data_IF_018182853914
#
_entry.id   IF_018182853914
#
_cell.length_a   1.000
_cell.length_b   1.000
_cell.length_c   1.000
_cell.angle_alpha   90.00
_cell.angle_beta   90.00
_cell.angle_gamma   90.00
#
_symmetry.space_group_name_H-M   'P 1'
#
loop_
_entity.id
_entity.type
_entity.pdbx_description
1 polymer ?
#
# COMPACT_ATOMS: atom_id res chain seq x y z
N UNK A 1 1.63 -20.12 -6.56
CA UNK A 1 0.96 -21.07 -6.00
C UNK A 1 -0.34 -20.64 -5.85
N UNK A 2 -1.61 -21.22 -5.98
CA UNK A 2 -2.75 -20.79 -5.36
C UNK A 2 -3.75 -21.63 -4.18
N UNK A 3 -3.62 -21.75 -3.16
CA UNK A 3 -4.62 -22.50 -1.78
C UNK A 3 -5.85 -23.04 -2.66
N UNK A 4 -6.72 -22.11 -2.85
CA UNK A 4 -7.90 -22.03 -3.46
C UNK A 4 -8.70 -22.92 -4.53
N UNK A 5 -7.15 -23.63 -5.50
CA UNK A 5 -7.28 -24.37 -6.72
C UNK A 5 -6.82 -26.15 -6.21
N UNK A 6 -6.65 -26.09 -4.74
CA UNK A 6 -6.38 -27.07 -4.07
C UNK A 6 -8.15 -28.35 -3.84
N UNK A 7 -8.40 -29.12 -3.95
CA UNK A 7 -9.87 -29.49 -3.88
C UNK A 7 -9.75 -29.63 -2.39
N UNK A 8 -11.04 -29.22 -1.83
CA UNK A 8 -11.30 -28.78 -0.65
C UNK A 8 -11.23 -30.19 0.44
N UNK A 9 -11.51 -31.38 0.12
CA UNK A 9 -11.34 -32.59 0.69
C UNK A 9 -9.71 -32.60 0.88
N UNK A 10 -8.95 -32.64 0.22
CA UNK A 10 -7.74 -32.56 0.37
C UNK A 10 -6.94 -31.68 1.08
N UNK A 11 -7.42 -30.27 1.15
CA UNK A 11 -7.08 -29.23 1.97
C UNK A 11 -7.57 -29.68 3.23
N UNK A 12 -8.10 -30.27 3.78
CA UNK A 12 -9.01 -30.82 4.90
C UNK A 12 -7.88 -31.30 5.37
N UNK A 13 -7.51 -32.33 5.38
CA UNK A 13 -6.17 -33.12 5.57
C UNK A 13 -4.57 -32.67 5.31
N UNK A 14 -4.71 -31.58 5.00
CA UNK A 14 -3.11 -30.60 5.27
C UNK A 14 -2.91 -30.23 6.23
N UNK A 15 -2.05 -29.70 6.69
CA UNK A 15 -1.49 -28.61 7.43
C UNK A 15 -0.81 -27.93 6.14
N UNK A 16 -0.69 -26.52 6.67
CA UNK A 16 -0.73 -25.58 5.46
C UNK A 16 -0.17 -24.97 6.16
N UNK A 17 1.25 -24.44 5.84
CA UNK A 17 2.36 -23.48 6.18
C UNK A 17 2.34 -22.68 4.93
N UNK A 18 2.22 -21.58 5.32
CA UNK A 18 2.47 -20.25 4.40
C UNK A 18 4.06 -19.72 4.51
N UNK A 19 4.79 -19.74 3.73
CA UNK A 19 5.92 -19.09 3.10
C UNK A 19 5.55 -17.89 2.64
N UNK A 20 6.29 -16.71 3.59
CA UNK A 20 6.07 -15.39 2.63
C UNK A 20 7.15 -14.95 2.16
N UNK A 21 6.74 -13.77 0.79
CA UNK A 21 8.20 -13.49 0.11
C UNK A 21 9.48 -12.40 1.01
N UNK A 22 10.41 -12.38 0.48
CA UNK A 22 11.53 -11.65 0.84
C UNK A 22 12.14 -10.09 1.02
N UNK A 23 12.27 -9.33 2.16
CA UNK A 23 12.49 -8.28 2.37
C UNK A 23 13.85 -8.20 0.79
N UNK A 24 13.98 -6.99 1.01
CA UNK A 24 15.53 -6.42 -0.06
C UNK A 24 16.50 -6.87 1.23
N UNK A 25 16.67 -6.78 2.18
CA UNK A 25 17.45 -6.72 3.08
C UNK A 25 17.89 -8.47 3.04
N UNK A 26 16.79 -9.56 3.27
CA UNK A 26 16.55 -10.79 3.29
C UNK A 26 16.99 -11.12 2.38
N UNK A 27 16.70 -11.02 1.09
CA UNK A 27 17.00 -11.24 -0.22
C UNK A 27 18.62 -10.94 -0.27
N UNK A 28 19.56 -9.84 -0.12
CA UNK A 28 20.93 -9.61 -0.22
C UNK A 28 21.54 -10.28 0.91
N UNK A 29 21.29 -10.70 2.27
CA UNK A 29 21.81 -11.73 3.14
C UNK A 29 21.52 -13.28 2.55
N UNK A 30 20.35 -13.65 1.89
CA UNK A 30 20.50 -14.91 1.01
C UNK A 30 21.26 -14.95 -0.17
N UNK A 31 21.27 -13.66 -0.98
CA UNK A 31 22.26 -14.06 -1.88
C UNK A 31 23.90 -14.56 -1.38
N UNK A 32 24.14 -13.55 -0.08
CA UNK A 32 25.29 -13.58 -0.01
C UNK A 32 26.14 -14.69 0.70
N UNK A 33 24.98 -15.15 1.31
CA UNK A 33 24.94 -16.70 1.92
C UNK A 33 25.32 -18.04 1.36
N UNK A 34 24.58 -18.01 0.28
CA UNK A 34 23.68 -19.45 -0.16
C UNK A 34 23.88 -19.01 -2.04
N UNK A 35 23.27 -18.06 -2.07
CA UNK A 35 22.60 -18.28 -3.78
C UNK A 35 24.22 -17.34 -4.31
N UNK A 36 25.07 -16.61 -4.06
CA UNK A 36 26.31 -16.42 -5.25
C UNK A 36 27.60 -16.91 -4.87
N UNK A 37 27.85 -17.85 -3.59
CA UNK A 37 28.49 -19.01 -3.88
C UNK A 37 28.15 -19.97 -4.82
N UNK A 38 26.81 -20.27 -4.58
CA UNK A 38 26.62 -21.91 -5.61
C UNK A 38 26.40 -21.23 -7.29
N UNK A 39 26.37 -20.12 -7.32
CA UNK A 39 26.22 -19.82 -8.90
C UNK A 39 27.72 -19.67 -8.93
N UNK A 40 28.71 -19.21 -8.26
CA UNK A 40 29.96 -19.36 -8.69
C UNK A 40 30.67 -20.65 -8.58
N UNK A 41 30.48 -21.77 -8.29
CA UNK A 41 30.43 -23.05 -8.33
C UNK A 41 29.97 -23.46 -9.26
N UNK A 42 28.61 -23.23 -9.41
CA UNK A 42 27.92 -23.95 -10.65
C UNK A 42 28.48 -23.11 -12.16
N UNK A 43 29.49 -21.77 -12.26
CA UNK A 43 29.58 -21.90 -13.49
C UNK A 43 31.32 -21.74 -13.54
N UNK A 44 31.52 -23.09 -12.71
CA UNK A 44 32.85 -23.27 -12.82
C UNK A 44 34.25 -22.40 -12.04
N UNK A 45 33.99 -21.49 -11.24
CA UNK A 45 34.40 -20.57 -10.91
C UNK A 45 35.21 -20.57 -9.51
N UNK A 46 36.20 -20.14 -9.05
CA UNK A 46 36.41 -20.12 -7.58
C UNK A 46 36.07 -19.31 -6.66
N UNK A 47 35.51 -19.01 -5.64
CA UNK A 47 35.29 -18.47 -4.72
C UNK A 47 36.04 -16.86 -4.74
N UNK A 48 37.74 -17.27 -4.73
CA UNK A 48 38.35 -16.05 -4.93
C UNK A 48 37.93 -15.35 -5.73
N UNK A 49 37.88 -15.99 -7.04
CA UNK A 49 37.89 -15.12 -8.03
C UNK A 49 36.62 -14.19 -8.66
N UNK A 50 35.88 -14.07 -7.96
CA UNK A 50 34.22 -13.40 -8.19
C UNK A 50 33.94 -12.99 -6.91
N UNK A 51 33.64 -11.41 -7.13
CA UNK A 51 32.59 -11.03 -5.42
C UNK A 51 31.76 -10.39 -5.90
N UNK A 52 31.12 -10.31 -5.52
CA UNK A 52 29.48 -9.04 -5.83
C UNK A 52 29.15 -8.39 -4.54
N UNK A 53 29.58 -7.17 -4.60
CA UNK A 53 29.07 -6.08 -3.62
C UNK A 53 28.02 -5.99 -3.09
N UNK A 54 27.44 -5.80 -2.06
CA UNK A 54 26.50 -5.85 -1.17
C UNK A 54 25.31 -4.62 -2.09
N UNK A 55 25.73 -3.67 -2.55
CA UNK A 55 25.17 -3.11 -3.71
C UNK A 55 24.87 -2.99 -4.94
N UNK A 56 26.10 -3.98 -5.56
CA UNK A 56 25.64 -4.50 -6.71
C UNK A 56 24.34 -5.54 -6.82
N UNK A 57 24.36 -6.68 -5.59
CA UNK A 57 22.94 -7.26 -5.27
C UNK A 57 21.53 -6.14 -4.90
N UNK A 58 21.98 -5.23 -4.57
CA UNK A 58 20.76 -4.45 -4.31
C UNK A 58 20.23 -4.37 -5.08
N UNK A 59 21.31 -3.48 -6.08
CA UNK A 59 20.98 -3.39 -7.75
C UNK A 59 20.01 -4.16 -8.66
N UNK A 60 21.13 -5.52 -8.53
CA UNK A 60 20.48 -6.32 -9.34
C UNK A 60 18.62 -6.82 -8.53
N UNK A 61 18.47 -6.95 -7.72
CA UNK A 61 17.20 -6.99 -6.92
C UNK A 61 16.02 -5.47 -7.39
N UNK A 62 16.55 -4.70 -6.84
CA UNK A 62 15.96 -3.49 -7.61
C UNK A 62 15.73 -3.46 -9.06
N UNK A 63 16.69 -3.28 -10.23
CA UNK A 63 16.83 -2.85 -11.06
C UNK A 63 16.18 -4.17 -11.79
N UNK A 64 16.56 -5.44 -11.88
CA UNK A 64 16.22 -6.42 -12.71
C UNK A 64 15.41 -7.21 -12.44
N UNK A 65 14.86 -7.33 -11.28
CA UNK A 65 14.17 -8.44 -10.39
C UNK A 65 12.58 -7.54 -10.19
N UNK A 66 11.08 -8.51 -10.06
CA UNK A 66 10.11 -8.10 -9.56
C UNK A 66 9.32 -9.29 -9.51
N UNK A 67 9.93 -9.99 -7.95
CA UNK A 67 8.79 -11.03 -7.43
C UNK A 67 9.18 -11.22 -5.72
N UNK A 68 8.18 -11.83 -5.55
CA UNK A 68 8.41 -12.36 -3.73
C UNK A 68 9.40 -12.75 -3.21
N UNK A 69 9.77 -13.87 -4.63
CA UNK A 69 10.50 -14.91 -4.41
C UNK A 69 12.18 -14.87 -4.97
N UNK A 70 12.75 -15.45 -4.91
CA UNK A 70 14.30 -15.31 -5.40
C UNK A 70 14.38 -16.01 -6.43
N UNK A 71 13.97 -16.61 -7.41
CA UNK A 71 14.07 -17.73 -8.37
C UNK A 71 14.29 -16.41 -9.64
N UNK A 72 13.70 -15.26 -10.35
CA UNK A 72 14.53 -14.10 -11.41
C UNK A 72 15.56 -13.86 -10.92
N UNK A 73 15.63 -13.80 -9.76
CA UNK A 73 16.95 -12.94 -8.99
C UNK A 73 18.30 -13.64 -9.06
N UNK A 74 18.20 -15.14 -8.49
CA UNK A 74 19.16 -16.39 -8.88
C UNK A 74 19.43 -16.26 -10.35
N UNK A 75 18.32 -16.37 -11.19
CA UNK A 75 18.90 -16.67 -12.70
C UNK A 75 19.94 -14.66 -13.23
N UNK A 76 19.44 -13.86 -12.90
CA UNK A 76 20.29 -12.74 -12.63
C UNK A 76 21.72 -13.05 -12.57
N UNK A 77 21.85 -13.65 -11.23
CA UNK A 77 23.45 -13.80 -10.75
C UNK A 77 24.30 -14.93 -11.12
N UNK A 78 23.12 -16.17 -11.60
CA UNK A 78 23.80 -16.99 -12.21
C UNK A 78 24.50 -16.50 -14.33
N UNK A 79 23.45 -15.65 -14.47
CA UNK A 79 24.17 -14.51 -15.59
C UNK A 79 25.34 -13.90 -15.66
N UNK A 80 25.34 -13.10 -14.79
CA UNK A 80 26.52 -12.43 -14.33
C UNK A 80 27.54 -13.79 -13.84
N UNK A 81 27.53 -14.88 -13.45
CA UNK A 81 28.48 -15.91 -12.89
C UNK A 81 29.04 -16.15 -14.28
N UNK A 82 28.12 -16.87 -15.30
CA UNK A 82 28.59 -17.13 -16.48
C UNK A 82 29.43 -16.24 -17.52
N UNK A 83 28.57 -15.25 -17.63
CA UNK A 83 29.64 -14.38 -18.24
C UNK A 83 30.87 -13.91 -18.27
N UNK A 84 31.37 -13.92 -16.58
CA UNK A 84 31.95 -13.55 -16.03
C UNK A 84 33.34 -15.09 -16.30
N UNK A 85 32.87 -16.47 -16.52
CA UNK A 85 33.41 -17.40 -16.96
C UNK A 85 33.63 -17.67 -18.16
N UNK A 86 32.73 -17.21 -18.85
CA UNK A 86 33.14 -16.59 -20.53
C UNK A 86 34.30 -15.94 -20.78
N UNK A 87 34.38 -14.61 -19.71
CA UNK A 87 35.65 -13.82 -20.39
C UNK A 87 37.02 -14.36 -19.76
N UNK A 88 36.76 -15.39 -18.64
CA UNK A 88 37.93 -16.19 -18.24
C UNK A 88 38.80 -17.11 -18.97
N UNK A 89 37.33 -18.11 -19.58
CA UNK A 89 37.40 -19.15 -20.78
C UNK A 89 38.18 -18.35 -21.90
N UNK A 90 38.09 -17.36 -22.42
CA UNK A 90 38.37 -16.61 -23.51
C UNK A 90 39.62 -15.69 -23.30
N UNK A 91 40.48 -16.33 -22.21
CA UNK A 91 41.39 -15.43 -21.46
C UNK A 91 41.12 -13.85 -21.65
N UNK A 92 40.19 -13.29 -21.53
CA UNK A 92 40.09 -11.60 -21.36
C UNK A 92 40.48 -11.40 -20.17
N UNK A 93 40.08 -12.38 -19.27
CA UNK A 93 40.38 -12.08 -17.77
C UNK A 93 41.08 -13.06 -17.17
N UNK A 94 42.16 -12.84 -16.45
CA UNK A 94 43.34 -13.81 -15.85
C UNK A 94 42.66 -14.55 -14.95
N UNK A 95 42.57 -16.56 -14.58
CA UNK A 95 42.22 -17.25 -13.75
C UNK A 95 43.14 -17.02 -12.53
N UNK A 96 43.64 -15.52 -12.21
CA UNK A 96 44.24 -15.25 -11.15
C UNK A 96 43.70 -14.22 -10.48
N UNK A 97 43.00 -13.53 -11.31
CA UNK A 97 42.14 -12.37 -11.21
C UNK A 97 40.96 -12.33 -10.48
N UNK A 98 40.96 -11.52 -9.46
CA UNK A 98 39.62 -11.65 -8.74
C UNK A 98 38.73 -10.37 -9.52
N UNK A 99 37.66 -10.57 -9.95
CA UNK A 99 36.38 -9.64 -10.57
C UNK A 99 35.51 -9.11 -9.26
N UNK A 100 35.31 -8.32 -9.06
CA UNK A 100 34.99 -7.70 -8.21
C UNK A 100 33.14 -6.72 -9.10
N UNK A 101 32.44 -7.33 -8.60
CA UNK A 101 31.13 -6.79 -9.46
C UNK A 101 30.69 -5.60 -8.55
N UNK A 102 30.49 -4.17 -8.73
CA UNK A 102 30.06 -3.18 -8.28
C UNK A 102 28.68 -2.76 -9.07
N UNK A 103 28.24 -1.44 -8.32
CA UNK A 103 26.44 -1.40 -9.16
C UNK A 103 27.03 -0.83 -10.20
N UNK A 104 27.31 0.47 -10.71
CA UNK A 104 27.46 0.32 -12.40
C UNK A 104 28.23 -0.67 -12.98
N UNK A 105 28.68 -1.68 -12.57
CA UNK A 105 29.12 -2.66 -13.95
C UNK A 105 27.92 -3.91 -14.28
N UNK A 106 26.80 -3.37 -12.89
CA UNK A 106 25.47 -4.48 -13.40
C UNK A 106 24.97 -4.41 -15.25
N UNK A 107 25.09 -2.98 -15.21
CA UNK A 107 24.48 -3.12 -16.73
C UNK A 107 25.39 -3.49 -17.82
N UNK A 108 26.58 -3.65 -17.60
CA UNK A 108 27.54 -4.49 -18.77
C UNK A 108 26.98 -6.14 -18.63
N UNK A 109 27.00 -6.06 -17.51
CA UNK A 109 26.64 -8.12 -17.39
C UNK A 109 24.95 -8.43 -17.76
N UNK A 110 24.30 -7.87 -17.21
CA UNK A 110 22.91 -7.71 -17.61
C UNK A 110 21.95 -7.02 -18.45
N UNK A 111 22.45 -6.06 -19.07
CA UNK A 111 21.68 -5.34 -20.01
C UNK A 111 20.94 -4.00 -19.55
N UNK A 112 21.08 -3.05 -20.36
CA UNK A 112 20.18 -1.99 -19.61
C UNK A 112 19.30 -2.68 -18.80
N UNK A 113 18.82 -1.63 -17.40
CA UNK A 113 18.09 -1.63 -16.20
C UNK A 113 16.91 -2.00 -16.66
N UNK A 114 16.12 -3.02 -16.15
CA UNK A 114 14.61 -3.35 -16.89
C UNK A 114 13.57 -2.54 -16.07
N UNK A 115 13.73 -1.97 -14.85
CA UNK A 115 13.07 -1.41 -13.78
C UNK A 115 13.61 -0.03 -13.58
N UNK A 116 13.05 0.71 -14.06
CA UNK A 116 13.31 2.18 -13.28
C UNK A 116 13.86 2.01 -11.96
N UNK A 117 14.74 3.06 -11.21
CA UNK A 117 14.92 3.42 -9.99
C UNK A 117 12.99 3.64 -9.55
N UNK A 118 12.94 3.23 -8.34
CA UNK A 118 11.77 3.28 -7.31
C UNK A 118 10.86 4.87 -7.70
N UNK A 119 10.03 4.69 -8.29
CA UNK A 119 9.75 5.97 -9.00
C UNK A 119 9.36 7.19 -7.92
N UNK A 120 9.96 8.14 -8.20
CA UNK A 120 9.68 9.68 -7.76
C UNK A 120 8.00 9.25 -7.49
N UNK A 121 7.35 9.42 -6.11
CA UNK A 121 6.14 8.98 -6.14
C UNK A 121 5.51 9.76 -6.72
N UNK A 122 4.62 9.10 -7.43
CA UNK A 122 3.39 9.78 -8.31
C UNK A 122 3.07 11.14 -7.81
N UNK A 123 3.24 12.27 -8.62
CA UNK A 123 2.41 13.21 -8.26
C UNK A 123 1.68 13.04 -7.55
N UNK A 124 0.30 13.90 -6.91
CA UNK A 124 -1.43 14.03 -6.59
C UNK A 124 -1.73 14.27 -7.97
N UNK A 125 -2.26 13.09 -8.39
CA UNK A 125 -3.62 13.33 -9.44
C UNK A 125 -5.28 12.88 -9.33
N UNK A 126 -5.71 13.86 -9.95
CA UNK A 126 -7.16 13.44 -9.84
C UNK A 126 -7.66 12.20 -10.32
N UNK A 127 -8.43 11.35 -9.12
CA UNK A 127 -9.41 10.42 -10.07
C UNK A 127 -8.26 9.23 -9.81
N UNK A 128 -6.99 9.18 -9.30
CA UNK A 128 -6.16 8.13 -9.52
C UNK A 128 -5.30 7.69 -7.81
N UNK A 129 -5.83 6.73 -6.59
CA UNK A 129 -5.71 6.10 -6.19
C UNK A 129 -4.94 4.60 -5.95
N UNK A 130 -4.21 4.63 -5.09
CA UNK A 130 -2.89 3.86 -4.58
C UNK A 130 -3.68 2.61 -3.90
N UNK A 131 -4.24 1.20 -4.37
CA UNK A 131 -4.94 0.49 -3.70
C UNK A 131 -3.80 -0.77 -3.23
N UNK A 132 -4.01 -1.47 -2.13
CA UNK A 132 -2.94 -2.39 -1.53
C UNK A 132 -3.93 -4.09 -2.18
N UNK A 133 -3.63 -4.67 -3.11
CA UNK A 133 -4.04 -5.97 -3.22
C UNK A 133 -3.07 -7.43 -3.12
N UNK A 134 -4.30 -8.40 -2.70
CA UNK A 134 -3.52 -9.31 -2.67
C UNK A 134 -3.60 -9.94 -3.93
N UNK A 135 -2.35 -11.54 -4.87
CA UNK A 135 -2.22 -11.96 -5.86
C UNK A 135 -1.75 -13.32 -5.37
N UNK A 136 -1.72 -14.22 -6.28
CA UNK A 136 -1.05 -15.52 -6.07
C UNK A 136 0.38 -15.32 -6.16
N UNK A 137 1.23 -13.88 -7.09
CA UNK A 137 2.49 -14.39 -6.36
C UNK A 137 2.68 -12.80 -5.38
N UNK A 138 2.20 -12.70 -4.68
CA UNK A 138 2.23 -11.72 -3.27
C UNK A 138 1.95 -10.84 -3.42
N UNK A 139 1.80 -9.75 -2.40
CA UNK A 139 0.85 -8.25 -2.56
C UNK A 139 1.43 -7.74 -3.45
N UNK A 140 0.99 -6.78 -3.89
CA UNK A 140 0.88 -5.86 -5.32
C UNK A 140 0.20 -4.62 -4.83
N UNK A 141 0.65 -3.15 -5.77
CA UNK A 141 -0.10 -2.21 -5.26
C UNK A 141 -0.46 -1.93 -5.96
N UNK A 142 -1.80 -1.56 -6.38
CA UNK A 142 -2.84 -1.31 -8.08
C UNK A 142 -3.11 0.13 -7.98
N UNK A 143 -3.09 0.75 -9.38
CA UNK A 143 -3.46 1.83 -9.40
C UNK A 143 -4.85 1.67 -9.98
N UNK A 144 -6.15 2.21 -9.28
CA UNK A 144 -7.42 2.63 -9.59
C UNK A 144 -7.92 3.68 -10.15
N UNK A 145 -7.81 4.22 -11.44
CA UNK A 145 -8.12 5.21 -11.95
C UNK A 145 -9.59 5.33 -11.90
N UNK A 146 -9.84 6.68 -12.53
CA UNK A 146 -11.32 6.99 -12.71
C UNK A 146 -11.48 8.58 -13.46
N UNK A 147 -12.38 8.22 -14.83
CA UNK A 147 -12.89 9.49 -15.48
C UNK A 147 -13.89 9.89 -15.31
N UNK A 148 -14.56 10.97 -16.17
CA UNK A 148 -15.84 11.59 -16.49
C UNK A 148 -15.60 12.33 -17.31
N UNK A 149 -16.79 11.86 -17.93
CA UNK A 149 -17.44 12.45 -19.09
C UNK A 149 -18.56 12.87 -18.82
N UNK A 150 -19.04 13.77 -20.27
CA UNK A 150 -20.35 14.21 -20.19
C UNK A 150 -21.14 13.29 -20.79
N UNK A 151 -23.12 12.84 -20.30
CA UNK A 151 -23.32 11.87 -20.32
C UNK A 151 -24.78 11.62 -19.70
N UNK A 152 -25.32 10.66 -19.06
CA UNK A 152 -26.52 10.51 -18.52
C UNK A 152 -26.27 9.95 -17.13
N UNK A 153 -24.78 9.28 -16.83
CA UNK A 153 -25.23 8.90 -15.06
C UNK A 153 -24.41 7.49 -15.11
N UNK A 154 -24.69 6.89 -16.45
CA UNK A 154 -23.84 5.39 -16.67
C UNK A 154 -22.45 5.61 -15.89
N UNK A 155 -22.21 4.52 -15.23
CA UNK A 155 -20.59 3.76 -14.54
C UNK A 155 -20.54 2.36 -15.62
N UNK A 156 -19.41 2.65 -16.00
CA UNK A 156 -18.72 1.59 -16.99
C UNK A 156 -17.32 1.32 -15.88
N UNK A 157 -16.89 0.31 -15.96
CA UNK A 157 -16.02 -0.52 -15.21
C UNK A 157 -15.15 -1.48 -16.11
N UNK A 158 -13.55 -1.32 -16.44
CA UNK A 158 -12.66 -2.26 -17.01
C UNK A 158 -11.57 -2.72 -16.05
N UNK A 159 -11.33 -4.08 -16.91
CA UNK A 159 -9.95 -4.60 -15.76
C UNK A 159 -9.99 -6.06 -15.42
N UNK A 160 -10.79 -6.58 -16.24
CA UNK A 160 -11.23 -8.60 -15.80
C UNK A 160 -11.45 -8.15 -14.16
N UNK A 161 -13.10 -7.63 -13.69
CA UNK A 161 -13.36 -8.01 -12.39
C UNK A 161 -13.92 -9.18 -12.38
N UNK A 162 -14.60 -10.06 -11.46
CA UNK A 162 -14.85 -10.76 -10.90
C UNK A 162 -16.51 -9.99 -10.40
N UNK A 163 -17.10 -11.17 -10.02
CA UNK A 163 -18.95 -10.48 -9.76
C UNK A 163 -18.60 -9.60 -8.25
N UNK A 164 -17.66 -10.52 -7.40
CA UNK A 164 -17.27 -9.63 -6.01
C UNK A 164 -17.06 -8.25 -6.07
N UNK A 165 -16.10 -7.79 -7.12
CA UNK A 165 -15.65 -6.18 -7.16
C UNK A 165 -16.37 -5.70 -7.80
N UNK A 166 -17.55 -6.11 -8.74
CA UNK A 166 -18.23 -5.00 -9.08
C UNK A 166 -19.61 -4.66 -8.14
N UNK A 167 -19.53 -5.43 -7.12
CA UNK A 167 -20.76 -5.19 -5.87
C UNK A 167 -19.67 -4.62 -4.96
N UNK A 168 -19.18 -4.43 -5.13
CA UNK A 168 -17.76 -3.32 -4.33
C UNK A 168 -17.83 -1.69 -4.87
N UNK A 169 -17.78 -1.74 -6.60
CA UNK A 169 -17.80 -0.96 -6.97
C UNK A 169 -19.41 0.09 -7.12
N UNK A 170 -21.03 -0.70 -6.97
CA UNK A 170 -21.71 -0.58 -6.79
C UNK A 170 -22.12 -0.11 -5.37
N UNK A 171 -21.08 -0.56 -4.34
CA UNK A 171 -21.53 -0.15 -3.06
C UNK A 171 -20.37 1.24 -2.79
N UNK A 172 -19.16 1.07 -3.31
CA UNK A 172 -18.98 2.32 -3.15
C UNK A 172 -19.19 3.40 -3.65
N UNK A 173 -20.01 3.41 -5.01
CA UNK A 173 -20.89 4.23 -5.28
C UNK A 173 -22.45 5.24 -4.82
N UNK A 174 -22.64 4.12 -3.97
CA UNK A 174 -24.42 4.33 -3.34
C UNK A 174 -23.48 4.87 -2.41
N UNK A 175 -22.18 4.68 -1.39
CA UNK A 175 -22.32 5.41 -0.41
C UNK A 175 -21.35 6.61 -0.91
N UNK A 176 -20.44 6.84 -1.63
CA UNK A 176 -20.22 8.33 -1.93
C UNK A 176 -21.38 8.98 -2.45
N UNK A 177 -22.55 8.58 -3.21
CA UNK A 177 -23.73 9.59 -3.61
C UNK A 177 -24.68 9.66 -1.82
N UNK A 178 -24.83 9.09 -1.12
CA UNK A 178 -25.37 9.16 0.05
C UNK A 178 -24.81 10.18 0.79
N UNK A 179 -23.58 10.27 0.50
CA UNK A 179 -22.70 11.54 1.45
C UNK A 179 -22.53 11.98 0.97
N UNK A 180 -22.84 12.32 -0.80
CA UNK A 180 -22.23 14.15 -1.74
C UNK A 180 -22.59 15.26 -1.10
N UNK A 181 -23.44 15.37 -0.19
CA UNK A 181 -23.65 16.81 0.21
C UNK A 181 -22.79 17.04 0.97
N UNK A 182 -22.22 16.37 2.48
CA UNK A 182 -20.94 15.99 3.04
C UNK A 182 -19.66 16.48 2.47
N UNK A 183 -19.72 15.41 1.39
CA UNK A 183 -18.11 15.74 0.97
C UNK A 183 -17.97 16.59 -0.11
N UNK A 184 -19.09 17.67 -0.41
CA UNK A 184 -19.33 18.93 -1.19
C UNK A 184 -19.03 18.46 -3.07
N UNK A 185 -19.93 17.10 -3.12
CA UNK A 185 -20.21 16.31 -4.21
C UNK A 185 -21.26 17.35 -5.10
N UNK A 186 -21.49 17.84 -6.10
CA UNK A 186 -22.95 18.10 -6.49
C UNK A 186 -23.67 17.50 -7.20
N UNK A 187 -24.93 16.75 -6.09
CA UNK A 187 -25.68 15.96 -7.32
C UNK A 187 -26.43 15.99 -8.24
N UNK A 188 -25.90 16.89 -9.13
CA UNK A 188 -26.11 17.01 -10.68
C UNK A 188 -25.19 16.16 -10.97
N UNK A 189 -24.39 16.02 -10.63
CA UNK A 189 -22.72 14.97 -11.02
C UNK A 189 -23.02 14.06 -11.45
N UNK A 190 -24.16 13.52 -10.71
CA UNK A 190 -23.79 11.53 -11.13
C UNK A 190 -25.18 11.75 -12.41
N UNK A 191 -26.04 12.37 -12.43
CA UNK A 191 -26.62 12.84 -13.50
C UNK A 191 -26.20 12.81 -14.90
N UNK A 192 -25.14 14.06 -14.93
CA UNK A 192 -24.24 15.25 -15.77
C UNK A 192 -23.48 14.01 -16.66
N UNK A 193 -22.69 13.20 -15.90
CA UNK A 193 -21.54 12.59 -16.40
C UNK A 193 -21.77 10.83 -15.76
N UNK A 194 -21.36 10.43 -17.17
CA UNK A 194 -20.96 8.99 -17.27
C UNK A 194 -19.46 9.00 -16.57
N UNK A 195 -19.50 7.69 -15.46
CA UNK A 195 -18.29 7.56 -14.94
C UNK A 195 -17.34 5.99 -15.56
N UNK A 196 -16.55 6.03 -15.39
CA UNK A 196 -15.53 4.95 -16.29
C UNK A 196 -14.64 4.78 -15.22
N UNK A 197 -14.20 3.96 -14.48
CA UNK A 197 -13.66 3.21 -13.27
C UNK A 197 -12.47 1.79 -13.94
N UNK A 198 -11.42 2.47 -13.89
CA UNK A 198 -10.22 1.11 -14.71
C UNK A 198 -9.85 0.85 -13.49
N UNK A 199 -9.51 -0.38 -13.89
CA UNK A 199 -8.31 -1.06 -12.93
C UNK A 199 -7.41 -1.98 -13.77
N UNK A 200 -6.20 -1.35 -13.96
CA UNK A 200 -4.71 -2.17 -14.76
C UNK A 200 -4.30 -3.07 -14.61
N UNK A 201 -4.66 -4.02 -15.57
CA UNK A 201 -4.48 -5.75 -15.84
C UNK A 201 -3.49 -5.68 -15.00
N UNK A 202 -3.55 -7.26 -14.30
CA UNK A 202 -2.58 -8.05 -13.48
C UNK A 202 -3.23 -9.64 -14.26
N UNK A 203 -2.28 -10.46 -14.35
CA UNK A 203 -2.37 -11.76 -14.96
C UNK A 203 -3.84 -12.71 -14.31
N UNK A 204 -3.79 -11.66 -12.98
CA UNK A 204 -5.04 -12.76 -12.35
C UNK A 204 -6.60 -12.20 -12.00
N UNK A 205 -7.32 -12.93 -11.98
CA UNK A 205 -8.96 -12.13 -12.16
C UNK A 205 -8.72 -11.11 -10.24
N UNK A 206 -9.03 -10.10 -10.70
CA UNK A 206 -9.53 -9.16 -9.54
C UNK A 206 -10.90 -9.39 -8.69
N UNK A 207 -11.16 -10.47 -7.90
CA UNK A 207 -12.25 -10.38 -7.39
C UNK A 207 -12.22 -10.88 -5.86
N UNK A 208 -12.06 -9.46 -5.36
CA UNK A 208 -11.99 -9.59 -3.57
C UNK A 208 -12.98 -8.11 -3.17
N UNK A 209 -13.14 -8.01 -2.13
CA UNK A 209 -13.89 -6.49 -1.70
C UNK A 209 -13.35 -6.06 -1.10
N UNK A 210 -11.65 -6.29 -1.37
CA UNK A 210 -10.34 -5.17 -0.38
C UNK A 210 -10.14 -3.97 -0.99
N UNK A 211 -11.25 -3.62 -2.02
CA UNK A 211 -10.72 -2.49 -3.01
C UNK A 211 -11.50 -1.35 -2.47
N UNK A 212 -12.84 -1.49 -1.63
CA UNK A 212 -13.63 -0.45 -1.50
C UNK A 212 -13.74 0.96 -1.18
N UNK A 213 -12.70 1.16 -0.17
CA UNK A 213 -12.42 2.37 0.20
C UNK A 213 -11.23 3.30 -1.10
N UNK A 214 -10.88 1.98 -1.69
CA UNK A 214 -10.23 2.81 -2.67
C UNK A 214 -10.88 3.24 -3.77
N UNK A 215 -11.60 2.62 -4.31
CA UNK A 215 -12.39 3.13 -5.36
C UNK A 215 -13.67 3.95 -4.44
N UNK A 216 -13.91 4.16 -3.67
CA UNK A 216 -15.02 5.22 -2.68
C UNK A 216 -13.93 6.66 -2.96
N UNK A 217 -12.97 6.70 -2.78
CA UNK A 217 -11.59 7.67 -2.54
C UNK A 217 -11.52 8.15 -4.41
N UNK A 218 -11.29 7.28 -4.85
CA UNK A 218 -11.21 7.69 -6.27
C UNK A 218 -12.30 8.43 -7.06
N UNK A 219 -13.29 8.22 -6.39
CA UNK A 219 -14.67 8.80 -7.57
C UNK A 219 -14.97 10.18 -6.23
N UNK A 220 -14.88 10.27 -5.29
CA UNK A 220 -14.66 11.51 -4.42
C UNK A 220 -13.40 12.16 -4.82
N UNK A 221 -12.35 11.75 -5.40
CA UNK A 221 -11.57 12.74 -5.73
C UNK A 221 -11.36 13.49 -7.42
N UNK A 222 -12.21 12.14 -7.99
CA UNK A 222 -13.05 12.80 -9.52
C UNK A 222 -14.06 13.51 -9.53
N UNK A 223 -15.07 13.24 -8.60
CA UNK A 223 -16.46 14.55 -8.14
C UNK A 223 -16.08 15.53 -8.13
N UNK A 224 -14.75 15.96 -7.08
CA UNK A 224 -14.60 17.16 -6.06
C UNK A 224 -13.40 17.92 -6.75
N UNK A 225 -12.80 16.96 -7.99
CA UNK A 225 -11.84 17.78 -8.83
C UNK A 225 -10.56 17.82 -8.04
N UNK A 226 -10.34 17.11 -7.02
CA UNK A 226 -9.32 17.17 -5.87
C UNK A 226 -8.15 16.08 -5.84
N UNK A 227 -6.63 16.25 -6.07
CA UNK A 227 -5.88 15.56 -6.19
C UNK A 227 -6.00 14.54 -5.12
N UNK A 228 -5.72 12.72 -5.40
CA UNK A 228 -5.20 12.09 -4.21
C UNK A 228 -3.76 12.16 -4.34
N UNK A 229 -3.24 12.26 -2.88
CA UNK A 229 -1.70 12.27 -2.63
C UNK A 229 -0.99 10.79 -3.36
N UNK A 230 -0.09 10.65 -4.22
CA UNK A 230 0.67 9.48 -4.84
C UNK A 230 1.64 8.67 -3.46
N UNK A 231 1.94 8.91 -2.45
CA UNK A 231 2.26 8.37 -1.24
C UNK A 231 1.60 7.89 -0.53
N UNK A 232 -0.40 7.67 -0.82
CA UNK A 232 -0.99 6.84 0.31
C UNK A 232 -1.45 5.91 -0.69
N UNK A 233 -1.27 4.55 0.21
CA UNK A 233 -2.15 3.35 -0.13
C UNK A 233 -3.40 2.95 0.43
N UNK A 234 -4.31 2.46 0.27
CA UNK A 234 -4.91 1.87 1.10
C UNK A 234 -5.63 0.26 0.46
N UNK A 235 -6.20 0.18 1.58
CA UNK A 235 -7.24 -1.32 1.58
C UNK A 235 -8.25 -1.44 2.54
N UNK A 236 -9.65 -2.17 2.04
CA UNK A 236 -10.62 -2.45 2.83
C UNK A 236 -11.99 -2.57 2.07
N UNK A 237 -12.67 -3.28 2.97
CA UNK A 237 -13.95 -3.39 2.01
C UNK A 237 -14.41 -2.79 2.98
N UNK A 238 -15.81 -1.80 2.05
CA UNK A 238 -16.66 -0.79 2.76
C UNK A 238 -18.25 -1.68 2.76
N UNK A 239 -18.77 -0.77 3.96
CA UNK A 239 -20.00 -1.28 3.88
C UNK A 239 -20.95 0.04 3.57
N UNK A 240 -22.32 0.14 2.22
CA UNK A 240 -23.17 0.89 2.76
C UNK A 240 -23.14 2.21 3.89
N UNK A 241 -22.65 2.00 4.98
CA UNK A 241 -23.25 2.97 5.99
C UNK A 241 -21.36 3.75 6.17
N UNK A 242 -20.76 3.31 5.72
CA UNK A 242 -19.33 4.00 5.34
C UNK A 242 -18.39 2.97 6.64
N UNK A 243 -18.70 2.31 7.23
CA UNK A 243 -17.98 1.38 7.77
C UNK A 243 -16.47 0.86 7.09
N UNK A 244 -14.70 0.71 7.78
CA UNK A 244 -14.04 -0.30 6.70
C UNK A 244 -14.17 -1.39 7.38
N UNK A 245 -14.25 -2.14 6.89
CA UNK A 245 -14.25 -3.78 7.42
C UNK A 245 -12.91 -4.50 7.00
N UNK A 246 -12.28 -6.32 8.13
CA UNK A 246 -11.16 -6.20 7.46
C UNK A 246 -11.08 -6.93 6.31
N UNK A 247 -9.51 -6.97 6.22
CA UNK A 247 -9.28 -7.79 5.06
C UNK A 247 -8.21 -8.28 5.06
N UNK A 248 -8.19 -9.63 4.28
CA UNK A 248 -6.70 -10.46 3.96
C UNK A 248 -5.64 -10.29 3.63
N UNK A 249 -4.42 -11.02 3.84
CA UNK A 249 -3.22 -10.52 3.31
C UNK A 249 -2.21 -8.96 3.78
N UNK A 250 -2.56 -8.93 5.08
CA UNK A 250 -1.97 -7.70 5.69
C UNK A 250 -0.90 -7.16 5.28
N UNK A 251 -0.27 -8.85 5.77
CA UNK A 251 2.22 -8.53 5.83
C UNK A 251 1.94 -8.52 4.07
N UNK A 252 1.41 -9.02 3.48
CA UNK A 252 2.36 -8.54 1.61
C UNK A 252 1.91 -7.55 1.30
N UNK A 253 0.07 -7.17 2.01
CA UNK A 253 0.23 -5.43 1.34
C UNK A 253 0.75 -4.18 1.77
N UNK A 254 1.42 -4.74 2.67
CA UNK A 254 2.13 -3.55 3.30
C UNK A 254 3.51 -3.68 3.16
N UNK A 255 4.05 -4.88 2.60
CA UNK A 255 5.81 -5.52 2.44
C UNK A 255 5.61 -4.59 0.90
N UNK A 256 4.17 -5.21 0.11
CA UNK A 256 3.97 -4.34 -1.54
C UNK A 256 3.83 -2.65 -1.59
N UNK A 257 3.41 -2.15 -0.57
CA UNK A 257 3.72 -0.80 -0.37
C UNK A 257 4.47 -0.28 -0.36
N UNK A 258 5.73 -0.92 0.78
CA UNK A 258 6.97 -0.57 1.56
C UNK A 258 7.90 -0.68 0.10
N UNK A 259 8.07 -1.67 -0.81
CA UNK A 259 8.90 -1.67 -1.64
C UNK A 259 8.29 -1.00 -3.12
N UNK A 260 7.33 -0.41 -2.73
CA UNK A 260 6.83 0.66 -4.01
C UNK A 260 7.10 2.03 -3.65
N UNK A 261 7.68 1.92 -2.43
CA UNK A 261 8.24 3.27 -1.94
C UNK A 261 7.13 4.39 -1.52
N UNK A 262 6.04 3.91 -0.73
CA UNK A 262 4.43 4.14 -0.86
C UNK A 262 5.05 4.78 0.86
N UNK A 263 4.88 5.56 1.19
CA UNK A 263 4.88 6.27 2.69
C UNK A 263 4.08 6.39 3.66
N UNK A 264 2.75 6.00 3.26
CA UNK A 264 1.35 6.02 4.23
C UNK A 264 0.53 5.13 3.44
N UNK A 265 0.27 3.91 4.85
CA UNK A 265 -0.64 3.06 4.60
C UNK A 265 -1.93 3.00 5.13
N UNK A 266 -2.74 3.04 4.52
CA UNK A 266 -4.16 3.40 5.26
C UNK A 266 -4.76 1.66 5.08
N UNK A 267 -5.33 1.22 6.60
CA UNK A 267 -5.60 0.05 6.75
C UNK A 267 -7.05 -0.32 7.46
N UNK A 268 -7.68 -0.86 7.37
CA UNK A 268 -8.55 -1.31 8.77
C UNK A 268 -8.23 -1.07 9.93
N UNK A 269 -9.24 -1.06 10.62
CA UNK A 269 -8.51 -1.05 12.21
C UNK A 269 -9.13 -2.73 12.93
N UNK A 270 -9.61 -3.29 12.20
CA UNK A 270 -9.97 -4.24 12.65
C UNK A 270 -8.54 -5.30 12.33
N UNK A 271 -7.77 -4.80 11.59
CA UNK A 271 -6.81 -5.64 11.02
C UNK A 271 -5.42 -5.12 12.01
N UNK A 272 -5.46 -4.55 12.80
CA UNK A 272 -4.62 -4.17 13.75
C UNK A 272 -3.60 -4.97 14.65
N UNK A 273 -3.88 -6.51 14.36
CA UNK A 273 -3.63 -7.52 15.28
C UNK A 273 -2.30 -8.23 14.38
N UNK A 274 -2.74 -8.07 13.16
CA UNK A 274 -1.73 -8.34 11.66
C UNK A 274 -1.29 -7.51 11.62
N UNK A 275 -0.72 -6.97 12.00
CA UNK A 275 0.43 -5.79 12.15
C UNK A 275 1.72 -6.65 12.82
N UNK A 276 1.52 -7.78 13.82
CA UNK A 276 2.13 -8.38 14.65
C UNK A 276 2.85 -8.60 13.28
N UNK A 277 2.33 -9.42 12.14
CA UNK A 277 3.39 -10.38 10.92
C UNK A 277 4.18 -9.85 10.18
N UNK A 278 3.79 -8.04 10.46
CA UNK A 278 4.93 -7.45 9.27
C UNK A 278 6.33 -7.27 9.82
N UNK A 279 7.16 -7.03 8.98
CA UNK A 279 8.38 -6.73 9.58
C UNK A 279 8.81 -5.73 10.56
N UNK A 280 9.75 -5.31 11.31
CA UNK A 280 9.80 -4.24 12.00
C UNK A 280 10.70 -3.01 11.12
N UNK A 281 11.38 -3.32 10.26
CA UNK A 281 11.69 -2.20 9.40
C UNK A 281 10.63 -1.73 8.35
N UNK A 282 9.37 -2.47 7.85
CA UNK A 282 8.74 -2.35 6.93
C UNK A 282 7.50 -1.01 8.31
N UNK A 283 7.31 -1.71 9.54
CA UNK A 283 6.90 -0.98 9.93
C UNK A 283 7.03 0.40 10.69
N UNK A 284 8.45 0.59 10.71
CA UNK A 284 9.17 1.74 11.00
C UNK A 284 9.22 2.76 9.76
N UNK A 285 9.63 2.57 9.12
CA UNK A 285 9.37 3.42 7.42
C UNK A 285 7.86 3.79 7.15
N UNK A 286 6.63 2.93 6.66
CA UNK A 286 6.14 3.05 6.64
C UNK A 286 4.68 4.06 7.89
N UNK A 287 4.66 5.21 7.55
CA UNK A 287 3.27 5.46 8.48
C UNK A 287 1.71 4.36 8.12
N UNK A 288 1.78 4.23 9.29
CA UNK A 288 0.42 3.05 9.15
C UNK A 288 -0.98 4.07 9.84
N UNK A 289 -1.90 4.09 9.43
CA UNK A 289 -3.13 4.45 9.86
C UNK A 289 -4.21 3.86 9.73
N UNK A 290 -4.93 3.04 11.21
CA UNK A 290 -6.45 2.29 11.28
C UNK A 290 -7.13 3.15 11.47
N UNK A 291 -7.92 2.76 9.95
CA UNK A 291 -9.25 3.68 10.29
C UNK A 291 -10.58 2.86 10.57
N UNK A 292 -11.61 3.40 10.79
CA UNK A 292 -12.62 2.72 10.99
C UNK A 292 -14.16 3.24 9.89
N UNK A 293 -13.73 4.03 9.38
CA UNK A 293 -14.77 5.38 8.50
C UNK A 293 -13.94 5.50 7.40
N UNK A 294 -14.65 5.28 5.89
CA UNK A 294 -14.00 5.42 4.54
C UNK A 294 -13.65 6.83 4.58
N UNK A 295 -15.00 7.89 5.31
CA UNK A 295 -14.74 9.27 5.49
C UNK A 295 -13.14 9.50 5.99
N UNK A 296 -12.37 8.78 6.90
CA UNK A 296 -10.92 9.31 8.02
C UNK A 296 -10.12 8.73 6.47
N UNK A 297 -10.08 7.83 5.96
CA UNK A 297 -9.47 7.50 4.47
C UNK A 297 -9.21 8.47 3.77
N UNK A 298 -10.86 9.23 3.08
CA UNK A 298 -10.83 10.13 2.20
C UNK A 298 -10.38 11.42 2.51
N UNK A 299 -10.37 11.70 3.52
CA UNK A 299 -9.74 13.04 4.25
C UNK A 299 -8.42 13.03 4.68
N UNK A 300 -7.65 11.66 4.56
CA UNK A 300 -6.37 11.43 4.88
C UNK A 300 -5.48 11.40 3.55
N UNK A 301 -6.28 11.08 2.48
CA UNK A 301 -5.50 10.74 1.06
C UNK A 301 -6.08 11.60 0.41
N UNK A 302 -7.25 12.59 0.24
CA UNK A 302 -7.18 13.57 -1.02
C UNK A 302 -6.64 14.79 -0.46
N UNK A 303 -6.25 15.93 -1.16
CA UNK A 303 -5.86 16.60 -1.03
C UNK A 303 -6.88 18.05 -0.80
N UNK A 304 -6.27 19.06 0.38
CA UNK A 304 -7.32 20.24 0.36
C UNK A 304 -8.64 19.47 0.36
N UNK A 305 -9.47 18.67 0.50
CA UNK A 305 -11.07 18.10 1.13
C UNK A 305 -11.07 18.94 2.38
N UNK A 306 -11.80 19.44 2.41
CA UNK A 306 -12.63 19.63 3.57
C UNK A 306 -14.31 18.85 2.88
N UNK A 307 -14.45 18.79 4.55
CA UNK A 307 -16.25 18.18 4.60
C UNK A 307 -17.00 19.53 5.25
N UNK A 308 -18.26 19.04 4.70
CA UNK A 308 -19.20 20.36 4.78
C UNK A 308 -20.27 19.71 5.73
N UNK A 309 -19.77 20.47 6.89
CA UNK A 309 -21.23 20.05 8.21
C UNK A 309 -20.52 19.85 9.45
N UNK A 310 -19.63 20.07 9.56
CA UNK A 310 -18.67 20.47 10.97
C UNK A 310 -19.03 22.26 11.58
N UNK A 311 -20.34 22.32 12.11
CA UNK A 311 -20.14 23.69 12.96
C UNK A 311 -19.02 23.33 13.08
N UNK A 312 -17.57 24.77 13.24
CA UNK A 312 -16.39 25.24 13.94
C UNK A 312 -17.17 25.17 15.61
N UNK A 313 -16.93 24.00 15.97
CA UNK A 313 -17.09 23.95 17.85
C UNK A 313 -16.53 25.69 18.29
N UNK A 314 -17.47 26.36 18.37
CA UNK A 314 -17.15 27.60 19.40
C UNK A 314 -16.70 27.51 20.42
N UNK A 315 -15.22 27.92 20.37
CA UNK A 315 -14.50 27.78 22.06
C UNK A 315 -15.82 28.14 23.12
N UNK A 316 -15.62 26.70 24.22
CA UNK A 316 -16.43 27.03 25.08
C UNK A 316 -16.30 28.21 26.04
N UNK A 317 -17.81 28.94 25.88
CA UNK A 317 -17.34 29.97 27.12
C UNK A 317 -16.83 29.98 28.16
N UNK A 318 -15.54 30.63 28.22
CA UNK A 318 -14.30 30.73 29.62
C UNK A 318 -15.70 31.31 30.51
N UNK A 319 -15.41 29.99 31.59
CA UNK A 319 -16.69 29.95 32.74
C UNK A 319 -15.85 31.78 33.29
N UNK A 320 -16.97 32.78 33.05
CA UNK A 320 -16.75 33.61 34.01
C UNK A 320 -16.69 33.48 35.43
N UNK A 321 -15.50 34.29 36.30
CA UNK A 321 -15.03 34.03 37.32
C UNK A 321 -16.28 34.10 38.25
N UNK A 322 -16.51 33.17 39.10
CA UNK A 322 -17.56 32.82 40.06
C UNK A 322 -17.15 34.09 40.90
N UNK A 323 -18.97 34.82 41.23
CA UNK A 323 -18.88 36.04 42.27
C UNK A 323 -18.10 35.41 43.46
N UNK A 324 -17.41 36.04 43.84
CA UNK A 324 -17.41 35.39 45.69
C UNK A 324 -18.78 35.60 46.17
N UNK A 325 -18.67 34.26 47.20
CA UNK A 325 -20.05 34.29 47.53
C UNK A 325 -19.77 35.24 49.09
N UNK A 326 -21.11 36.04 48.89
CA UNK A 326 -21.29 36.69 50.16
C UNK A 326 -21.22 36.34 51.58
N UNK A 327 -20.32 36.32 52.37
CA UNK A 327 -20.24 35.44 53.46
C UNK A 327 -21.13 36.11 54.41
N UNK A 328 -22.21 34.89 55.29
CA UNK A 328 -23.38 35.44 56.07
C UNK A 328 -23.16 36.02 57.03
N UNK A 329 -23.95 37.21 57.31
CA UNK A 329 -23.75 38.15 58.08
C UNK A 329 -23.80 37.31 59.70
N UNK A 330 -23.14 37.39 60.96
CA UNK A 330 -23.37 37.16 61.90
C UNK A 330 -24.76 38.21 62.43
N UNK A 331 -25.59 37.76 62.82
CA UNK A 331 -26.31 38.07 63.98
C UNK A 331 -26.02 38.01 65.36
N UNK A 332 -25.48 39.18 65.36
CA UNK A 332 -25.26 39.85 66.42
C UNK A 332 -26.52 39.67 67.43
N UNK A 333 -26.73 38.90 68.72
CA UNK A 333 -27.78 39.54 69.29
C UNK A 333 -27.20 41.15 70.36
N UNK A 334 -28.41 41.70 70.47
CA UNK A 334 -28.31 42.80 71.70
C UNK A 334 -29.18 42.40 72.30
N UNK A 335 -28.69 42.08 73.35
CA UNK A 335 -29.31 41.83 75.21
C UNK A 335 -29.87 43.54 75.63
N UNK A 336 -30.66 43.87 75.74
CA UNK A 336 -30.74 45.60 76.84
C UNK A 336 -31.91 45.96 77.35
N UNK A 337 -32.40 46.61 78.89
CA UNK A 337 -33.46 45.93 79.34
C UNK A 337 -34.50 46.94 79.79
N UNK A 338 -35.50 46.69 80.00
CA UNK A 338 -36.31 47.89 80.77
C UNK A 338 -37.88 47.22 81.54
N UNK A 339 -38.60 47.26 82.03
CA UNK A 339 -38.47 47.90 83.53
C UNK A 339 -39.24 46.98 84.80
#
# INVERSE_FOLDING_TARGET
NMLDTIPGPLRDRMEVIQLSGYTLEEKERIAQQYIVPRQIEAAGLKKSQVKITRDAIREIVRGYTREAGLRTFEQRLAAICRKIATKVARGEISRREKVTVQPGEVEGYLGQRIWAPEEALRPPEIGVVNGLAWTAMGGDVLLIETARYPGDGKVSVTGQLGDVMKESVSTALSFVHANAEKLGIDLADFKKYDIHLHFPEGAVPKDGPSAGVTIATALVSLLTQKPVRGDVAMTGEISLRGKVLAVGGIKEKVLAAFRSGIRHVLLPKANAKDLQDVPLEARRELKISLTENVLENILTAVVGLRMFGEKPRLPRPVEKPRRPLKTPRTDATPAGPSA
#
